data_IF_634285422426
#
_entry.id   IF_634285422426
#
_cell.length_a   1.000
_cell.length_b   1.000
_cell.length_c   1.000
_cell.angle_alpha   90.00
_cell.angle_beta   90.00
_cell.angle_gamma   90.00
#
_symmetry.space_group_name_H-M   'P 1'
#
loop_
_entity.id
_entity.type
_entity.pdbx_description
1 polymer ?
#
# COMPACT_ATOMS: atom_id res chain seq x y z
N UNK A 1 -6.12 19.56 -10.06
CA UNK A 1 -6.70 18.25 -9.43
C UNK A 1 -5.73 17.04 -9.07
N UNK A 2 -5.83 17.14 -7.41
CA UNK A 2 -5.11 16.06 -7.30
C UNK A 2 -5.69 14.54 -7.35
N UNK A 3 -4.76 14.28 -8.30
CA UNK A 3 -5.16 12.93 -9.09
C UNK A 3 -4.84 11.64 -8.58
N UNK A 4 -4.48 12.00 -7.15
CA UNK A 4 -4.22 10.45 -6.80
C UNK A 4 -5.04 9.98 -5.87
N UNK A 5 -5.40 8.37 -5.86
CA UNK A 5 -6.62 8.10 -5.57
C UNK A 5 -6.77 8.27 -3.65
N UNK A 6 -7.38 7.44 -3.17
CA UNK A 6 -7.65 7.87 -2.06
C UNK A 6 -6.81 6.76 -1.35
N UNK A 7 -5.88 5.23 -1.56
CA UNK A 7 -5.13 4.51 -1.17
C UNK A 7 -3.68 5.09 -1.40
N UNK A 8 -3.63 6.28 -2.67
CA UNK A 8 -2.87 6.87 -2.67
C UNK A 8 -2.09 8.11 -1.60
N UNK A 9 -3.45 8.64 -1.22
CA UNK A 9 -3.05 9.27 -0.45
C UNK A 9 -3.33 9.07 1.25
N UNK A 10 -3.94 7.93 1.42
CA UNK A 10 -3.51 7.04 2.77
C UNK A 10 -2.09 6.79 3.15
N UNK A 11 -1.73 5.69 1.73
CA UNK A 11 -0.63 5.26 1.84
C UNK A 11 0.55 6.66 2.02
N UNK A 12 0.70 7.28 1.22
CA UNK A 12 1.54 8.74 1.65
C UNK A 12 1.61 9.09 3.02
N UNK A 13 0.50 9.28 3.70
CA UNK A 13 -0.25 9.91 5.12
C UNK A 13 0.60 8.64 6.15
N UNK A 14 0.20 7.65 5.91
CA UNK A 14 0.43 6.13 6.60
C UNK A 14 2.10 6.34 6.91
N UNK A 15 3.28 6.68 5.46
CA UNK A 15 4.59 6.86 6.18
C UNK A 15 5.05 7.81 6.70
N UNK A 16 4.34 8.72 6.36
CA UNK A 16 4.87 10.53 6.84
C UNK A 16 4.25 10.44 7.75
N UNK A 17 3.15 10.77 8.22
CA UNK A 17 2.92 11.56 9.20
C UNK A 17 2.61 9.87 10.58
N UNK A 18 1.81 8.91 9.89
CA UNK A 18 1.96 7.49 11.07
C UNK A 18 3.05 7.40 11.29
N UNK A 19 3.97 6.47 10.53
CA UNK A 19 5.17 5.42 10.64
C UNK A 19 6.31 6.52 11.15
N UNK A 20 6.53 7.59 10.47
CA UNK A 20 7.68 8.95 10.59
C UNK A 20 7.35 9.85 11.79
N UNK A 21 6.41 10.05 11.89
CA UNK A 21 5.44 11.61 12.89
C UNK A 21 4.90 10.89 13.87
N UNK A 22 4.24 10.05 14.05
CA UNK A 22 3.83 9.41 15.32
C UNK A 22 4.08 8.36 16.08
N UNK A 23 4.38 7.45 15.05
CA UNK A 23 5.54 6.04 15.19
C UNK A 23 6.79 5.93 16.17
N UNK A 24 7.53 7.26 15.11
CA UNK A 24 8.85 7.34 15.22
C UNK A 24 9.37 6.05 14.78
N UNK A 25 8.96 5.20 13.63
CA UNK A 25 9.30 4.14 13.36
C UNK A 25 10.98 3.88 12.91
N UNK A 26 11.66 2.68 13.36
CA UNK A 26 13.25 3.24 12.30
C UNK A 26 13.05 2.89 11.41
N UNK A 27 14.14 3.21 10.32
CA UNK A 27 14.13 2.58 8.89
C UNK A 27 14.41 1.42 8.80
N UNK A 28 14.83 0.65 9.46
CA UNK A 28 14.50 -0.79 9.19
C UNK A 28 12.93 -1.05 8.86
N UNK A 29 11.94 -0.66 9.53
CA UNK A 29 10.68 -0.77 9.95
C UNK A 29 9.78 -0.54 8.93
N UNK A 30 10.19 1.00 8.65
CA UNK A 30 9.44 2.49 7.48
C UNK A 30 10.10 1.40 6.22
N UNK A 31 11.35 0.41 5.61
CA UNK A 31 12.16 0.02 4.73
C UNK A 31 10.81 -0.97 4.46
N UNK A 32 11.05 -2.15 5.70
CA UNK A 32 9.83 -3.51 5.82
C UNK A 32 8.84 -3.26 5.51
N UNK A 33 7.80 -1.95 5.55
CA UNK A 33 6.55 -1.82 5.05
C UNK A 33 6.47 -1.28 3.76
N UNK A 34 7.60 -0.19 3.24
CA UNK A 34 8.17 0.00 1.53
C UNK A 34 8.15 -1.13 1.00
N UNK A 35 8.99 -2.17 1.43
CA UNK A 35 8.86 -3.56 0.60
C UNK A 35 7.64 -4.11 0.77
N UNK A 36 6.83 -4.50 1.31
CA UNK A 36 5.93 -4.93 1.65
C UNK A 36 4.58 -4.37 0.19
N UNK A 37 4.22 -2.89 0.61
CA UNK A 37 3.28 -2.37 -0.14
C UNK A 37 4.44 -2.23 -1.65
N UNK A 38 5.24 -2.54 -2.02
CA UNK A 38 5.74 -2.72 -2.87
C UNK A 38 5.34 -4.14 -3.92
N UNK A 39 5.46 -5.14 -3.03
CA UNK A 39 5.15 -6.42 -3.51
C UNK A 39 3.61 -6.16 -3.93
N UNK A 40 2.93 -5.79 -3.04
CA UNK A 40 1.43 -5.63 -2.91
C UNK A 40 0.96 -4.94 -4.41
N UNK A 41 1.85 -3.78 -4.64
CA UNK A 41 1.50 -3.21 -6.13
C UNK A 41 1.56 -4.19 -7.05
N UNK A 42 2.96 -4.91 -6.87
CA UNK A 42 2.99 -5.89 -7.97
C UNK A 42 2.09 -7.00 -8.09
N UNK A 43 1.49 -7.19 -7.18
CA UNK A 43 0.50 -8.37 -6.85
C UNK A 43 -0.65 -8.13 -7.74
N UNK A 44 -1.10 -6.84 -7.20
CA UNK A 44 -2.07 -5.88 -7.85
C UNK A 44 -2.33 -5.32 -9.50
N UNK A 45 -0.89 -5.49 -9.53
CA UNK A 45 -1.00 -4.96 -10.86
C UNK A 45 -0.43 -6.49 -11.88
N UNK A 46 0.01 -7.37 -11.49
CA UNK A 46 0.27 -8.73 -12.18
C UNK A 46 -1.09 -9.97 -12.29
N UNK A 47 -1.86 -9.91 -11.19
CA UNK A 47 -2.95 -10.58 -10.78
C UNK A 47 -3.92 -10.44 -10.77
N UNK A 48 -4.58 -9.16 -10.09
CA UNK A 48 -5.53 -8.37 -10.24
C UNK A 48 -5.62 -7.47 -11.23
N UNK A 49 -4.93 -7.69 -12.43
CA UNK A 49 -5.05 -6.59 -13.43
C UNK A 49 -5.15 -5.42 -13.06
N UNK A 50 -5.24 -4.86 -12.01
CA UNK A 50 -5.97 -3.24 -12.02
C UNK A 50 -4.13 -2.59 -11.15
N UNK A 51 -3.94 -1.78 -11.92
CA UNK A 51 -2.65 -0.67 -12.46
C UNK A 51 -2.51 0.26 -11.06
N UNK A 52 -1.72 0.56 -10.47
CA UNK A 52 -1.38 1.43 -9.45
C UNK A 52 -2.12 2.60 -8.97
N UNK A 53 -2.53 3.33 -10.29
CA UNK A 53 -3.20 4.42 -10.62
C UNK A 53 -4.28 4.62 -10.10
N UNK A 54 -5.08 3.47 -10.38
CA UNK A 54 -6.55 2.93 -10.42
C UNK A 54 -7.31 1.97 -8.79
N UNK A 55 -5.90 2.15 -8.14
CA UNK A 55 -5.86 1.58 -6.70
C UNK A 55 -6.51 2.30 -6.06
N UNK A 56 -7.97 1.92 -5.64
CA UNK A 56 -8.16 2.07 -3.76
C UNK A 56 -8.35 1.82 -2.91
N UNK A 57 -8.89 2.22 -1.77
CA UNK A 57 -9.13 1.00 -0.35
C UNK A 57 -9.96 0.52 -0.39
N UNK A 58 -11.08 0.22 -1.74
CA UNK A 58 -12.00 -0.75 -2.03
C UNK A 58 -11.50 -1.97 -2.03
N UNK A 59 -10.60 -2.15 -2.56
CA UNK A 59 -10.05 -3.07 -3.45
C UNK A 59 -9.24 -3.90 -2.36
N UNK A 60 -9.16 -3.61 -1.29
CA UNK A 60 -8.36 -4.01 0.08
C UNK A 60 -9.78 -4.60 0.74
N UNK A 61 -9.77 -5.73 0.59
CA UNK A 61 -10.77 -6.26 1.49
C UNK A 61 -10.04 -7.89 1.96
N UNK A 62 -10.89 -8.47 2.74
CA UNK A 62 -10.50 -9.51 3.14
C UNK A 62 -9.73 -10.44 2.02
N UNK A 63 -10.43 -11.25 0.96
CA UNK A 63 -10.12 -11.64 -0.51
C UNK A 63 -8.91 -11.15 -0.81
N UNK A 64 -8.56 -10.29 -1.22
CA UNK A 64 -7.49 -9.57 -1.63
C UNK A 64 -6.06 -9.95 -1.09
N UNK A 65 -6.70 -9.90 0.04
CA UNK A 65 -5.41 -9.76 1.60
C UNK A 65 -4.84 -11.09 1.70
N UNK A 66 -6.22 -12.38 1.86
CA UNK A 66 -5.37 -13.84 1.71
C UNK A 66 -4.84 -14.11 0.36
N UNK A 67 -5.52 -13.73 -0.77
CA UNK A 67 -5.34 -13.81 -1.98
C UNK A 67 -3.80 -13.22 -1.98
N UNK A 68 -3.14 -12.40 -1.19
CA UNK A 68 -2.17 -12.11 -1.98
C UNK A 68 -0.78 -12.58 -0.87
N UNK A 69 -1.19 -13.08 0.31
CA UNK A 69 -0.32 -13.44 1.21
C UNK A 69 -0.27 -15.22 0.36
N UNK A 70 -1.24 -15.66 -0.02
CA UNK A 70 -0.93 -17.19 -0.70
C UNK A 70 0.25 -16.69 -2.12
N UNK A 71 0.34 -15.75 -2.64
CA UNK A 71 1.17 -15.55 -4.09
C UNK A 71 2.69 -15.19 -3.73
#
# INVERSE_FOLDING_TARGET
METATDFAKYLTKFFTEYLVGERGASSHTIRSYSNTFTLMLTYMDKVKHIAADRLTLTHFYRETVLDFLDW
#
